data_IF_981823343131
#
_entry.id   IF_981823343131
#
_cell.length_a   1.000
_cell.length_b   1.000
_cell.length_c   1.000
_cell.angle_alpha   90.00
_cell.angle_beta   90.00
_cell.angle_gamma   90.00
#
_symmetry.space_group_name_H-M   'P 1'
#
loop_
_entity.id
_entity.type
_entity.pdbx_description
1 polymer ?
#
# COMPACT_ATOMS: atom_id res chain seq x y z
N UNK A 1 -20.70 -21.51 39.70
CA UNK A 1 -19.87 -20.65 40.29
C UNK A 1 -18.84 -20.54 39.20
N UNK A 2 -19.28 -19.12 37.82
CA UNK A 2 -18.63 -18.77 36.92
C UNK A 2 -17.29 -17.65 37.71
N UNK A 3 -16.24 -18.17 37.15
CA UNK A 3 -15.16 -17.17 37.61
C UNK A 3 -15.52 -16.01 36.88
N UNK A 4 -14.85 -14.85 37.46
CA UNK A 4 -15.30 -13.23 36.74
C UNK A 4 -14.35 -13.27 35.51
N UNK A 5 -14.79 -12.55 34.55
CA UNK A 5 -14.17 -12.24 33.24
C UNK A 5 -12.76 -11.21 33.54
N UNK A 6 -11.36 -11.22 33.48
CA UNK A 6 -10.60 -10.36 33.47
C UNK A 6 -10.96 -9.01 32.76
N UNK A 7 -10.83 -7.95 33.61
CA UNK A 7 -11.21 -6.29 32.67
C UNK A 7 -10.63 -6.48 32.00
N UNK A 8 -10.95 -5.62 30.70
CA UNK A 8 -9.72 -5.54 29.63
C UNK A 8 -8.99 -4.75 30.07
N UNK A 9 -7.26 -4.72 30.21
CA UNK A 9 -6.07 -3.87 30.84
C UNK A 9 -6.68 -1.85 30.31
N UNK A 10 -6.65 -1.47 31.00
CA UNK A 10 -6.93 0.25 30.76
C UNK A 10 -5.63 0.23 29.42
N UNK A 11 -5.80 0.88 28.54
CA UNK A 11 -4.87 1.34 27.66
C UNK A 11 -4.13 2.17 27.93
N UNK A 12 -2.95 2.18 27.90
CA UNK A 12 -1.63 3.16 28.54
C UNK A 12 -2.04 4.27 27.89
N UNK A 13 -2.03 5.63 27.83
CA UNK A 13 -2.40 6.71 27.14
C UNK A 13 -1.15 6.68 26.24
N UNK A 14 -1.35 7.13 24.50
CA UNK A 14 -0.51 6.82 23.72
C UNK A 14 -0.20 8.17 23.74
N UNK A 15 1.77 7.90 24.24
CA UNK A 15 2.51 9.08 23.71
C UNK A 15 3.61 9.18 23.00
N UNK A 16 4.39 10.12 22.35
CA UNK A 16 5.27 10.41 21.34
C UNK A 16 6.34 9.16 21.30
N UNK A 17 6.78 8.48 20.93
CA UNK A 17 7.72 7.94 21.03
C UNK A 17 9.03 8.60 21.15
N UNK A 18 10.20 8.15 22.32
CA UNK A 18 11.62 8.84 22.75
C UNK A 18 12.25 9.13 22.08
N UNK A 19 13.20 10.20 21.93
CA UNK A 19 14.45 9.97 21.05
C UNK A 19 15.42 8.92 21.19
N UNK A 20 15.98 8.52 19.90
CA UNK A 20 16.92 7.44 19.87
C UNK A 20 15.55 6.15 20.14
N UNK A 21 14.45 5.95 20.57
CA UNK A 21 13.64 4.89 20.33
C UNK A 21 13.67 4.23 18.75
N UNK A 22 13.65 2.88 19.36
CA UNK A 22 13.54 1.81 17.81
C UNK A 22 12.49 1.32 18.24
N UNK A 23 11.21 1.41 16.75
CA UNK A 23 10.10 0.73 16.89
C UNK A 23 10.24 -0.03 15.65
N UNK A 24 9.42 -1.17 15.68
CA UNK A 24 9.53 -2.67 14.70
C UNK A 24 7.57 -1.70 14.10
N UNK A 25 8.44 -1.75 12.30
CA UNK A 25 7.74 -1.81 11.83
C UNK A 25 7.04 -2.87 10.45
N UNK A 26 5.87 -3.13 9.49
CA UNK A 26 6.28 -4.15 8.90
C UNK A 26 6.93 -3.40 7.53
N UNK A 27 7.78 -3.91 7.13
CA UNK A 27 8.64 -3.30 5.10
C UNK A 27 7.38 -3.94 4.40
N UNK A 28 7.42 -2.46 4.03
CA UNK A 28 6.32 -2.25 2.37
C UNK A 28 6.85 -1.95 1.34
N UNK A 29 8.05 -1.30 1.18
CA UNK A 29 8.63 -1.21 -0.05
C UNK A 29 10.24 -1.02 0.84
N UNK A 30 11.33 -1.97 -0.24
CA UNK A 30 12.69 -2.08 0.13
C UNK A 30 13.71 -0.50 0.19
N UNK A 31 13.81 -0.42 1.19
CA UNK A 31 15.08 0.87 1.40
C UNK A 31 15.77 1.23 2.94
N UNK A 32 16.55 2.36 2.58
CA UNK A 32 16.90 3.20 4.11
C UNK A 32 16.62 4.74 3.35
N UNK A 33 15.96 5.37 4.17
CA UNK A 33 15.35 6.71 4.13
C UNK A 33 15.95 7.26 5.47
N UNK A 34 16.11 8.32 5.19
CA UNK A 34 16.49 9.58 6.47
C UNK A 34 15.63 10.76 6.23
N UNK A 35 15.37 12.10 6.76
CA UNK A 35 14.70 13.22 6.85
C UNK A 35 13.50 13.38 7.61
N UNK A 36 13.47 14.85 7.96
CA UNK A 36 12.65 15.33 8.96
C UNK A 36 11.07 14.60 9.00
N UNK A 37 10.22 14.12 9.75
CA UNK A 37 8.67 13.68 10.10
C UNK A 37 8.31 15.05 9.53
N UNK A 38 7.47 14.79 8.31
CA UNK A 38 6.40 15.24 8.54
C UNK A 38 4.72 14.77 8.53
N UNK A 39 4.40 15.24 9.34
CA UNK A 39 3.16 14.33 9.86
C UNK A 39 1.59 14.72 9.24
N UNK A 40 0.97 13.84 8.57
CA UNK A 40 -0.07 14.51 7.85
C UNK A 40 -1.00 13.19 8.43
N UNK A 41 -1.62 14.02 9.90
CA UNK A 41 -2.86 13.33 10.40
C UNK A 41 -3.74 13.64 9.42
N UNK A 42 -4.96 12.50 9.26
CA UNK A 42 -5.87 12.90 8.84
C UNK A 42 -6.75 13.76 9.00
N UNK A 43 -7.41 14.82 8.50
CA UNK A 43 -8.22 16.15 8.97
C UNK A 43 -9.72 15.61 8.66
N UNK A 44 -9.92 15.91 10.31
CA UNK A 44 -11.86 15.52 10.17
C UNK A 44 -12.18 16.90 9.38
N UNK A 45 -12.99 16.75 8.76
CA UNK A 45 -14.04 17.51 8.21
C UNK A 45 -15.10 18.12 8.76
N UNK A 46 -15.07 18.68 9.50
CA UNK A 46 -15.51 19.78 9.86
C UNK A 46 -16.89 20.52 8.60
N UNK A 47 -18.30 20.03 8.67
CA UNK A 47 -19.18 20.34 8.07
C UNK A 47 -20.12 20.80 8.23
N UNK A 48 -21.85 21.22 7.88
CA UNK A 48 -22.70 21.70 8.69
C UNK A 48 -23.78 19.76 7.89
N UNK A 49 -24.22 19.68 8.88
CA UNK A 49 -25.41 18.04 8.72
C UNK A 49 -26.38 19.03 7.76
N UNK A 50 -27.22 20.06 7.50
CA UNK A 50 -27.91 20.73 6.42
C UNK A 50 -27.29 21.69 5.72
N UNK A 51 -28.30 21.08 4.73
CA UNK A 51 -27.19 22.69 3.53
C UNK A 51 -28.42 23.92 3.17
N UNK A 52 -27.81 24.75 2.93
CA UNK A 52 -28.55 25.71 1.86
C UNK A 52 -29.96 25.79 1.27
N UNK A 53 -29.75 24.74 0.29
CA UNK A 53 -30.85 24.30 -0.68
C UNK A 53 -30.37 23.08 -1.25
N UNK A 54 -31.22 22.37 -1.55
CA UNK A 54 -31.41 21.01 -2.63
C UNK A 54 -30.20 20.96 -3.45
N UNK A 55 -30.72 22.29 -4.64
CA UNK A 55 -30.23 22.79 -5.60
C UNK A 55 -28.83 23.44 -5.15
N UNK A 56 -28.24 23.87 -4.43
CA UNK A 56 -27.14 24.63 -4.15
C UNK A 56 -26.01 23.41 -4.01
N UNK A 57 -27.18 22.51 -3.01
CA UNK A 57 -26.16 21.29 -2.65
C UNK A 57 -25.45 20.25 -2.99
N UNK A 58 -26.90 19.73 -4.70
CA UNK A 58 -26.50 19.33 -5.68
C UNK A 58 -25.48 19.73 -6.91
N UNK A 59 -25.01 20.91 -7.30
CA UNK A 59 -24.35 21.80 -7.98
C UNK A 59 -22.67 21.66 -7.68
N UNK A 60 -22.37 21.64 -5.90
CA UNK A 60 -21.73 21.53 -5.30
C UNK A 60 -21.03 20.11 -5.09
N UNK A 61 -21.87 18.92 -5.19
CA UNK A 61 -21.33 17.84 -4.98
C UNK A 61 -21.28 17.52 -6.45
N UNK A 62 -21.70 17.59 -7.48
CA UNK A 62 -21.37 17.36 -8.88
C UNK A 62 -20.14 18.03 -9.37
N UNK A 63 -19.47 19.13 -8.93
CA UNK A 63 -18.66 20.17 -9.20
C UNK A 63 -17.50 19.60 -8.43
N UNK A 64 -17.41 18.82 -7.09
CA UNK A 64 -16.81 18.24 -6.32
C UNK A 64 -16.12 16.43 -7.36
N UNK A 65 -17.32 16.03 -7.57
CA UNK A 65 -17.08 14.46 -8.00
C UNK A 65 -16.66 14.84 -9.23
N UNK A 66 -16.76 15.69 -10.12
CA UNK A 66 -16.31 16.30 -11.61
C UNK A 66 -14.42 16.58 -11.45
N UNK A 67 -14.13 17.67 -10.44
CA UNK A 67 -12.90 17.84 -10.01
C UNK A 67 -12.20 16.74 -9.76
N UNK A 68 -12.73 15.19 -9.04
CA UNK A 68 -12.02 14.62 -8.24
C UNK A 68 -11.92 13.69 -10.02
N UNK A 69 -13.36 13.42 -10.36
CA UNK A 69 -12.91 12.38 -11.55
C UNK A 69 -11.16 13.29 -12.48
N UNK A 70 -11.47 14.22 -13.05
CA UNK A 70 -10.53 15.23 -13.61
C UNK A 70 -9.03 14.76 -13.41
N UNK A 71 -8.80 14.72 -11.76
CA UNK A 71 -7.64 14.41 -11.21
C UNK A 71 -7.59 12.96 -11.19
N UNK A 72 -8.06 12.19 -10.96
CA UNK A 72 -7.97 10.58 -11.22
C UNK A 72 -8.06 10.21 -12.99
N UNK A 73 -8.12 10.93 -13.64
CA UNK A 73 -8.38 10.72 -15.25
C UNK A 73 -6.38 10.82 -15.38
N UNK A 74 -6.29 12.18 -14.61
CA UNK A 74 -4.92 12.99 -14.97
C UNK A 74 -3.93 11.60 -14.42
N UNK A 75 -4.18 11.21 -12.92
CA UNK A 75 -3.45 10.24 -12.19
C UNK A 75 -3.17 9.21 -13.42
N UNK A 76 -3.83 8.74 -14.27
CA UNK A 76 -3.95 7.85 -14.66
C UNK A 76 -3.24 7.75 -16.16
N UNK A 77 -3.31 8.47 -16.91
CA UNK A 77 -2.17 9.57 -17.81
C UNK A 77 -1.15 9.18 -17.38
N UNK A 78 -0.45 10.16 -16.39
CA UNK A 78 0.41 10.47 -15.75
C UNK A 78 1.14 9.22 -15.33
N UNK A 79 0.54 7.81 -15.11
CA UNK A 79 1.66 6.77 -14.46
C UNK A 79 1.60 5.70 -15.50
N UNK A 80 3.09 5.53 -15.20
CA UNK A 80 4.14 4.67 -16.16
C UNK A 80 3.53 3.00 -15.31
N UNK A 81 2.95 3.17 -14.09
CA UNK A 81 2.87 1.66 -13.77
C UNK A 81 1.44 1.13 -14.08
N UNK A 82 1.65 0.12 -14.57
CA UNK A 82 0.15 -0.78 -15.01
C UNK A 82 -0.62 -1.11 -13.92
N UNK A 83 -0.25 -1.66 -12.65
CA UNK A 83 -0.71 -1.81 -11.51
C UNK A 83 -1.35 -0.31 -11.04
N UNK A 84 -0.62 1.00 -11.03
CA UNK A 84 -1.33 2.37 -10.25
C UNK A 84 -2.53 2.19 -11.25
N UNK A 85 -2.29 2.31 -12.69
CA UNK A 85 -3.48 2.41 -13.43
C UNK A 85 -4.74 1.69 -13.21
N UNK A 86 -4.34 0.17 -12.87
CA UNK A 86 -5.00 -0.09 -12.76
C UNK A 86 -6.10 0.11 -11.14
N UNK A 87 -5.70 0.33 -10.09
CA UNK A 87 -6.15 0.98 -9.55
C UNK A 87 -7.28 1.95 -9.25
N UNK A 88 -6.29 3.15 -10.13
CA UNK A 88 -7.49 4.15 -10.15
C UNK A 88 -8.36 4.55 -11.63
N UNK A 89 -8.56 3.03 -12.13
CA UNK A 89 -9.35 2.95 -12.69
C UNK A 89 -10.62 2.71 -12.53
N UNK A 90 -10.24 1.44 -10.95
CA UNK A 90 -11.42 1.02 -9.94
C UNK A 90 -11.90 2.35 -9.47
N UNK A 91 -11.09 3.46 -8.89
CA UNK A 91 -11.47 4.15 -8.07
C UNK A 91 -12.55 5.26 -9.07
N UNK A 92 -12.12 5.44 -10.75
CA UNK A 92 -12.73 6.20 -11.27
C UNK A 92 -14.39 5.52 -11.60
N UNK A 93 -14.48 3.84 -11.85
CA UNK A 93 -15.74 3.34 -11.54
C UNK A 93 -16.58 3.54 -10.15
N UNK A 94 -15.81 3.42 -8.96
CA UNK A 94 -16.43 3.75 -7.25
C UNK A 94 -17.57 4.90 -8.07
N UNK A 95 -16.75 6.02 -8.51
CA UNK A 95 -17.10 7.25 -8.51
C UNK A 95 -18.92 7.78 -9.03
N UNK A 96 -18.61 6.73 -10.30
CA UNK A 96 -19.38 6.65 -11.20
C UNK A 96 -21.00 5.94 -10.89
N UNK A 97 -20.73 5.15 -9.93
CA UNK A 97 -21.53 4.18 -9.20
C UNK A 97 -22.93 5.06 -9.12
N UNK A 98 -23.85 4.79 -10.14
CA UNK A 98 -25.27 5.22 -10.37
C UNK A 98 -26.09 4.97 -8.43
N UNK A 99 -25.21 3.75 -7.64
CA UNK A 99 -26.58 3.04 -6.59
C UNK A 99 -26.00 5.03 -4.92
N UNK A 100 -24.62 4.14 -5.31
CA UNK A 100 -24.02 5.94 -4.64
C UNK A 100 -24.63 6.97 -5.12
N UNK A 101 -24.59 7.57 -6.27
CA UNK A 101 -25.00 8.54 -6.52
C UNK A 101 -26.74 8.77 -5.87
N UNK A 102 -27.15 8.04 -6.40
CA UNK A 102 -29.16 7.70 -6.11
C UNK A 102 -29.58 7.78 -4.46
N UNK A 103 -28.24 7.03 -3.48
CA UNK A 103 -28.63 7.51 -2.44
C UNK A 103 -28.42 8.60 -2.07
N UNK A 104 -27.35 9.70 -2.64
CA UNK A 104 -26.50 10.81 -2.13
C UNK A 104 -27.78 11.26 -2.22
N UNK A 105 -28.09 11.84 -3.77
CA UNK A 105 -29.43 12.15 -4.03
C UNK A 105 -30.72 12.65 -3.28
N UNK A 106 -31.32 11.46 -2.91
CA UNK A 106 -32.21 11.15 -1.93
C UNK A 106 -31.77 11.64 -0.35
N UNK A 107 -30.76 12.13 -0.36
CA UNK A 107 -30.39 12.28 1.11
C UNK A 107 -30.74 14.43 1.13
N UNK A 108 -30.10 14.62 -0.10
CA UNK A 108 -30.08 15.89 -0.37
C UNK A 108 -31.30 16.63 -0.54
N UNK A 109 -32.24 15.62 -1.15
CA UNK A 109 -34.02 16.00 -0.63
C UNK A 109 -34.48 15.81 0.32
N UNK A 110 -33.86 15.44 1.65
CA UNK A 110 -34.00 15.93 2.81
C UNK A 110 -33.54 16.90 3.70
N UNK A 111 -33.26 17.66 2.66
CA UNK A 111 -32.53 18.91 3.19
C UNK A 111 -30.51 18.32 4.09
N UNK A 112 -30.15 17.37 4.18
CA UNK A 112 -28.89 17.16 4.18
C UNK A 112 -27.99 17.77 3.47
N UNK A 113 -26.77 18.20 3.97
CA UNK A 113 -25.64 18.48 3.04
C UNK A 113 -24.87 18.00 2.04
N UNK A 114 -24.12 18.38 1.26
CA UNK A 114 -23.57 17.19 0.46
C UNK A 114 -22.03 16.52 0.81
N UNK A 115 -21.66 17.55 2.05
CA UNK A 115 -20.67 16.65 2.78
C UNK A 115 -21.35 15.84 3.18
N UNK A 116 -21.88 16.08 4.32
CA UNK A 116 -22.94 15.18 5.10
C UNK A 116 -23.76 13.65 4.66
N UNK A 117 -24.35 13.88 3.68
CA UNK A 117 -24.86 13.00 2.52
C UNK A 117 -23.65 11.84 2.05
N UNK A 118 -22.69 12.86 1.17
CA UNK A 118 -21.78 12.02 0.44
C UNK A 118 -21.10 11.26 1.96
N UNK A 119 -20.58 11.65 3.27
CA UNK A 119 -19.80 11.16 3.95
C UNK A 119 -20.34 9.60 4.35
N UNK A 120 -21.87 9.83 4.73
CA UNK A 120 -22.92 8.93 5.41
C UNK A 120 -22.95 7.93 4.01
N UNK A 121 -23.31 7.80 2.61
CA UNK A 121 -23.44 7.11 1.98
C UNK A 121 -21.96 6.22 1.60
N UNK A 122 -20.85 6.94 1.28
CA UNK A 122 -19.72 6.23 1.29
C UNK A 122 -19.47 5.02 2.78
N UNK A 123 -19.95 5.63 4.00
CA UNK A 123 -19.49 4.90 5.09
C UNK A 123 -20.44 3.80 5.06
N UNK A 124 -20.94 3.90 4.91
CA UNK A 124 -22.24 3.10 4.86
C UNK A 124 -21.92 1.84 3.69
N UNK A 125 -21.91 2.14 2.59
CA UNK A 125 -21.26 1.09 1.70
C UNK A 125 -19.84 0.57 2.02
N UNK A 126 -19.02 1.36 2.75
CA UNK A 126 -17.91 0.53 3.15
C UNK A 126 -17.89 -0.67 4.41
N UNK A 127 -19.09 0.09 4.90
CA UNK A 127 -19.26 -1.11 6.44
C UNK A 127 -19.89 -1.64 5.72
N UNK A 128 -21.04 -2.00 4.97
CA UNK A 128 -21.42 -3.23 3.82
C UNK A 128 -20.35 -4.48 3.75
N UNK A 129 -19.93 -3.76 2.60
CA UNK A 129 -18.49 -4.68 2.24
C UNK A 129 -17.25 -5.17 3.27
N UNK A 130 -16.97 -4.37 4.16
CA UNK A 130 -16.26 -5.33 5.21
C UNK A 130 -16.86 -6.51 5.82
N UNK A 131 -18.47 -6.10 6.46
CA UNK A 131 -19.35 -7.33 6.44
C UNK A 131 -19.29 -8.84 5.90
N UNK A 132 -19.50 -8.36 4.43
CA UNK A 132 -19.10 -9.58 3.95
C UNK A 132 -17.75 -10.53 3.41
N UNK A 133 -17.03 -10.44 4.63
CA UNK A 133 -16.19 -11.40 4.80
C UNK A 133 -15.37 -11.59 3.93
N UNK A 134 -15.05 -11.26 2.75
CA UNK A 134 -13.96 -11.66 1.60
C UNK A 134 -13.16 -10.53 1.68
N UNK A 135 -12.06 -10.82 1.85
CA UNK A 135 -10.61 -9.88 1.96
C UNK A 135 -10.11 -9.18 0.86
N UNK A 136 -11.02 -9.40 -0.29
CA UNK A 136 -11.17 -8.52 -1.80
C UNK A 136 -11.99 -7.21 -1.81
N UNK A 137 -12.91 -7.52 -0.76
CA UNK A 137 -14.01 -6.41 -0.68
C UNK A 137 -13.49 -5.20 0.50
N UNK A 138 -12.70 -6.45 1.17
CA UNK A 138 -12.29 -5.23 2.50
C UNK A 138 -11.67 -4.35 1.88
N UNK A 139 -10.36 -4.58 1.25
CA UNK A 139 -9.61 -4.01 0.10
C UNK A 139 -10.54 -3.04 -0.51
N UNK A 140 -11.62 -2.87 -0.76
CA UNK A 140 -12.71 -2.39 -1.80
C UNK A 140 -13.08 -1.33 -0.66
N UNK A 141 -13.33 -1.49 0.13
CA UNK A 141 -14.03 -0.73 1.58
C UNK A 141 -12.82 0.74 1.60
N UNK A 142 -11.92 -0.09 2.17
CA UNK A 142 -10.70 0.85 1.96
C UNK A 142 -10.59 1.93 1.03
N UNK A 143 -10.64 1.53 -0.44
CA UNK A 143 -10.69 2.29 -1.58
C UNK A 143 -11.70 3.03 -1.80
N UNK A 144 -13.03 2.57 -1.21
CA UNK A 144 -14.19 3.37 -1.09
C UNK A 144 -13.83 5.04 -0.32
N UNK A 145 -13.45 4.58 1.05
CA UNK A 145 -13.27 5.31 1.39
C UNK A 145 -12.65 6.23 1.03
N UNK A 146 -11.38 5.71 0.39
CA UNK A 146 -10.25 6.92 -0.13
C UNK A 146 -10.84 7.47 -0.71
N UNK A 147 -11.58 7.44 -2.49
CA UNK A 147 -12.21 8.17 -2.70
C UNK A 147 -13.22 8.89 -2.07
N UNK A 148 -14.16 8.77 -1.51
CA UNK A 148 -14.89 9.55 -0.46
C UNK A 148 -14.38 10.50 0.49
N UNK A 149 -13.04 10.06 0.58
CA UNK A 149 -12.40 11.77 1.44
C UNK A 149 -11.83 12.32 0.23
N UNK A 150 -11.71 12.19 -1.05
CA UNK A 150 -11.50 13.06 -1.75
C UNK A 150 -12.17 14.02 -2.21
N UNK A 151 -13.47 13.85 -1.94
CA UNK A 151 -14.69 13.86 -2.83
C UNK A 151 -14.95 14.89 -1.61
N UNK A 152 -14.89 14.68 -0.33
CA UNK A 152 -15.47 15.51 0.45
C UNK A 152 -14.45 16.53 1.28
N UNK A 153 -13.07 16.10 0.65
CA UNK A 153 -12.38 17.25 0.77
C UNK A 153 -12.28 18.78 0.09
N UNK A 154 -13.15 18.32 -1.79
CA UNK A 154 -13.00 18.95 -2.42
C UNK A 154 -14.70 20.23 -2.27
N UNK A 155 -15.52 19.43 -1.28
CA UNK A 155 -16.57 19.70 -1.11
C UNK A 155 -16.64 21.04 0.38
N UNK A 156 -15.68 20.42 1.30
CA UNK A 156 -14.92 21.37 1.99
C UNK A 156 -14.21 22.59 1.49
N UNK A 157 -13.52 22.30 0.97
CA UNK A 157 -12.50 23.54 0.26
C UNK A 157 -11.18 23.31 1.48
N UNK A 158 -11.18 22.24 1.43
CA UNK A 158 -9.93 21.61 2.45
C UNK A 158 -8.46 21.73 1.38
N UNK A 159 -8.04 22.37 1.15
CA UNK A 159 -6.44 22.66 0.70
C UNK A 159 -5.29 21.69 1.26
N UNK A 160 -4.81 20.81 0.41
CA UNK A 160 -3.89 19.97 1.48
C UNK A 160 -2.70 20.90 1.56
N UNK A 161 -1.94 20.80 2.89
CA UNK A 161 -0.76 21.38 3.51
C UNK A 161 0.22 20.71 2.81
N UNK A 162 0.41 22.37 2.12
CA UNK A 162 1.87 21.79 1.55
C UNK A 162 3.01 21.29 2.07
N UNK A 163 3.49 20.32 0.67
CA UNK A 163 4.47 19.82 1.54
C UNK A 163 5.99 20.41 1.79
N UNK A 164 6.98 20.14 2.49
CA UNK A 164 8.12 20.68 2.75
C UNK A 164 9.02 21.40 1.45
N UNK A 165 9.95 21.87 1.09
CA UNK A 165 10.58 22.07 0.03
C UNK A 165 11.94 21.28 0.30
N UNK A 166 12.24 20.42 1.36
CA UNK A 166 13.32 19.18 1.55
C UNK A 166 12.92 18.17 1.76
N UNK A 167 13.51 16.98 1.22
CA UNK A 167 13.27 15.60 1.69
C UNK A 167 12.85 15.52 2.87
N UNK A 168 11.79 15.08 3.03
CA UNK A 168 11.06 14.73 4.10
C UNK A 168 10.36 13.40 3.95
N UNK A 169 10.15 12.56 5.21
CA UNK A 169 9.31 10.81 5.91
C UNK A 169 8.12 11.71 6.04
N UNK A 170 6.79 10.73 4.76
CA UNK A 170 5.35 11.36 5.29
C UNK A 170 5.27 10.38 6.28
N UNK A 171 4.79 10.75 7.40
CA UNK A 171 4.03 10.10 8.52
C UNK A 171 2.64 10.15 8.37
N UNK A 172 1.46 9.32 8.17
CA UNK A 172 0.07 9.30 8.09
C UNK A 172 -0.79 8.05 9.23
N UNK A 173 -2.07 8.41 9.06
CA UNK A 173 -2.35 6.88 9.83
C UNK A 173 -2.03 5.44 8.96
N UNK A 174 -2.94 5.97 8.12
CA UNK A 174 -2.82 4.74 6.41
C UNK A 174 -2.67 5.59 5.36
N UNK A 175 -1.73 5.57 4.48
CA UNK A 175 -1.95 5.95 3.17
C UNK A 175 -2.66 5.38 2.04
N UNK A 176 -3.56 6.20 1.53
CA UNK A 176 -4.40 5.55 0.23
C UNK A 176 -3.80 5.45 -1.25
N UNK A 177 -3.77 4.70 -1.82
CA UNK A 177 -3.48 5.02 -2.98
C UNK A 177 -2.94 5.97 -3.61
N UNK A 178 -3.80 7.19 -3.83
CA UNK A 178 -4.21 8.32 -4.37
C UNK A 178 -3.09 9.60 -3.51
N UNK A 179 -2.99 9.34 -2.36
CA UNK A 179 -1.77 10.08 -1.82
C UNK A 179 -0.45 9.81 -2.00
N UNK A 180 -0.55 8.16 -2.12
CA UNK A 180 1.00 8.18 -2.77
C UNK A 180 1.35 8.22 -4.07
N UNK A 181 0.36 8.19 -5.01
CA UNK A 181 0.59 8.56 -6.42
C UNK A 181 0.62 9.94 -6.55
N UNK A 182 0.34 10.93 -5.90
CA UNK A 182 0.63 12.47 -5.75
C UNK A 182 2.25 12.40 -5.38
N UNK A 183 2.62 11.69 -4.71
CA UNK A 183 4.19 11.98 -4.04
C UNK A 183 4.98 12.33 -5.33
N UNK A 184 5.65 13.22 -5.08
CA UNK A 184 6.72 13.46 -5.47
C UNK A 184 8.07 12.45 -4.92
N UNK A 185 9.09 11.59 -5.55
CA UNK A 185 9.66 11.07 -5.44
C UNK A 185 11.33 11.74 -4.87
N UNK A 186 11.29 12.97 -5.64
CA UNK A 186 12.16 13.65 -5.24
C UNK A 186 12.02 14.01 -3.96
N UNK A 187 11.16 14.56 -3.50
CA UNK A 187 10.60 15.24 -2.16
C UNK A 187 10.37 14.36 -1.18
N UNK A 188 9.58 12.77 -1.36
CA UNK A 188 9.63 12.21 -0.07
C UNK A 188 10.77 11.19 -0.37
N UNK A 189 11.28 11.19 0.61
CA UNK A 189 12.61 10.36 1.26
C UNK A 189 12.01 8.94 2.00
N UNK A 190 10.98 9.16 2.58
CA UNK A 190 10.22 7.25 2.89
C UNK A 190 8.95 8.08 3.49
N UNK A 191 8.12 6.64 3.92
CA UNK A 191 6.67 6.71 3.92
C UNK A 191 6.76 5.81 5.08
N UNK A 192 6.25 6.46 6.62
CA UNK A 192 5.56 5.86 7.45
C UNK A 192 4.38 5.68 8.21
N UNK A 193 3.76 4.35 8.03
CA UNK A 193 2.67 4.36 8.34
C UNK A 193 2.46 3.99 10.37
N UNK A 194 1.07 4.26 10.98
CA UNK A 194 0.56 4.03 11.86
C UNK A 194 0.21 2.35 11.90
N UNK A 195 -1.01 1.80 10.54
CA UNK A 195 -1.54 1.04 10.43
C UNK A 195 -1.18 0.54 9.11
N UNK A 196 -1.98 -0.24 8.58
CA UNK A 196 -2.07 -1.14 7.19
C UNK A 196 -0.56 -2.62 7.37
N UNK A 197 -0.80 -2.72 6.40
CA UNK A 197 0.05 -4.52 5.80
C UNK A 197 0.51 -3.99 4.96
N UNK A 198 1.57 -5.24 4.38
CA UNK A 198 2.70 -4.98 3.28
C UNK A 198 2.52 -5.58 2.04
N UNK A 199 0.80 -5.79 2.17
CA UNK A 199 -0.49 -6.33 1.52
C UNK A 199 -1.01 -5.37 0.38
N UNK A 200 -1.16 -4.24 1.61
CA UNK A 200 -2.04 -2.66 0.83
C UNK A 200 -1.54 -1.75 -0.13
N UNK A 201 -2.59 -1.85 -0.84
CA UNK A 201 -2.45 -0.96 -2.08
C UNK A 201 -1.49 0.16 -2.02
N UNK A 202 -0.97 0.68 -0.63
CA UNK A 202 -0.34 2.10 -0.39
C UNK A 202 1.13 1.01 -0.69
N UNK A 203 1.51 -0.26 -0.08
CA UNK A 203 2.68 -0.50 -0.20
C UNK A 203 3.43 -0.91 -1.73
N UNK A 204 2.16 -1.48 -2.52
CA UNK A 204 2.16 -1.64 -3.96
C UNK A 204 2.84 -0.58 -5.05
N UNK A 205 2.20 0.87 -4.52
CA UNK A 205 2.38 2.26 -4.93
C UNK A 205 3.50 2.60 -4.52
N UNK A 206 3.94 2.73 -3.36
CA UNK A 206 5.16 2.34 -2.77
C UNK A 206 6.45 1.90 -3.59
N UNK A 207 6.28 0.77 -3.55
CA UNK A 207 7.27 -0.34 -4.72
C UNK A 207 7.39 -0.18 -5.92
N UNK A 208 5.87 0.86 -6.17
CA UNK A 208 6.12 1.19 -7.81
C UNK A 208 7.00 2.55 -8.23
N UNK A 209 6.71 3.11 -6.65
CA UNK A 209 7.94 4.70 -7.13
C UNK A 209 8.81 4.14 -6.51
N UNK A 210 9.19 3.11 -5.97
CA UNK A 210 10.42 2.93 -5.54
C UNK A 210 11.04 3.82 -4.35
N UNK A 211 9.51 4.48 -3.65
CA UNK A 211 9.93 5.06 -2.25
C UNK A 211 10.41 4.17 -1.09
N UNK A 212 11.11 4.04 -0.01
CA UNK A 212 11.47 3.05 0.79
C UNK A 212 9.73 3.34 1.65
N UNK A 213 9.51 2.46 2.01
CA UNK A 213 8.16 2.31 3.28
C UNK A 213 8.21 1.19 4.52
N UNK A 214 7.48 1.89 5.71
CA UNK A 214 7.15 1.27 6.75
C UNK A 214 5.84 0.90 7.05
N UNK A 215 5.20 0.24 7.47
CA UNK A 215 3.69 0.04 7.71
C UNK A 215 3.17 -0.63 9.20
N UNK A 216 2.36 -0.14 9.42
CA UNK A 216 2.06 -0.90 11.02
C UNK A 216 2.90 -0.33 12.26
N UNK A 217 3.41 0.70 12.03
CA UNK A 217 4.30 1.17 13.53
C UNK A 217 3.89 1.87 14.22
N UNK A 218 2.29 1.93 14.42
CA UNK A 218 1.30 2.03 15.65
C UNK A 218 0.98 3.36 15.66
N UNK A 219 0.07 3.69 16.41
CA UNK A 219 -0.86 5.40 16.50
C UNK A 219 0.38 6.20 17.37
N UNK A 220 1.58 5.69 17.72
CA UNK A 220 2.28 6.57 18.66
C UNK A 220 3.10 7.61 17.42
N UNK A 221 3.44 7.20 16.57
CA UNK A 221 4.01 7.41 15.22
C UNK A 221 3.61 8.77 14.55
N UNK A 222 1.90 8.94 15.15
CA UNK A 222 1.24 10.01 14.51
C UNK A 222 1.61 11.31 15.87
N UNK A 223 1.73 11.20 16.88
CA UNK A 223 2.49 11.89 18.14
C UNK A 223 3.37 12.77 17.50
N UNK A 224 4.60 11.85 16.70
CA UNK A 224 5.43 13.06 16.25
C UNK A 224 5.59 14.35 16.26
N UNK A 225 6.42 15.27 16.22
CA UNK A 225 6.65 16.53 15.86
C UNK A 225 7.20 16.69 15.29
N UNK A 226 6.62 17.19 14.31
CA UNK A 226 7.15 17.61 12.71
C UNK A 226 8.58 18.52 12.72
N UNK A 227 9.28 17.63 11.74
CA UNK A 227 10.45 17.96 11.91
C UNK A 227 11.77 16.70 12.41
N UNK A 228 11.07 16.36 13.30
CA UNK A 228 11.57 15.19 13.77
C UNK A 228 12.29 14.44 12.60
N UNK A 229 13.40 14.17 12.93
CA UNK A 229 14.24 12.97 12.36
C UNK A 229 14.40 11.86 12.57
N UNK A 230 13.84 11.18 11.14
CA UNK A 230 13.87 9.71 11.45
C UNK A 230 14.71 8.71 10.53
N UNK A 231 15.01 7.81 10.60
CA UNK A 231 15.68 7.00 10.06
C UNK A 231 14.98 5.44 9.47
N UNK A 232 14.11 5.26 8.22
CA UNK A 232 13.49 4.12 7.80
C UNK A 232 14.58 3.21 7.61
N UNK A 233 14.66 1.89 8.28
CA UNK A 233 15.05 0.97 7.83
C UNK A 233 13.98 -0.13 7.51
N UNK A 234 13.76 -0.27 5.72
CA UNK A 234 12.60 -1.15 5.75
C UNK A 234 12.84 -2.27 5.21
N UNK A 235 14.52 -2.58 5.10
CA UNK A 235 15.19 -4.20 5.12
C UNK A 235 14.72 -5.02 6.55
N UNK A 236 15.53 -3.98 7.59
CA UNK A 236 15.14 -5.03 8.72
C UNK A 236 13.60 -4.28 9.36
N UNK A 237 12.71 -3.72 9.00
CA UNK A 237 11.35 -2.96 9.27
C UNK A 237 12.03 -2.78 10.66
N UNK A 238 12.61 -1.53 11.16
CA UNK A 238 13.24 -0.28 12.06
C UNK A 238 13.14 0.88 11.75
N UNK A 239 12.39 1.19 12.33
CA UNK A 239 12.18 2.78 12.48
C UNK A 239 12.74 3.36 13.84
N UNK A 240 13.94 4.26 13.40
CA UNK A 240 14.90 5.05 14.44
C UNK A 240 14.54 6.28 14.81
N UNK A 241 13.72 7.12 16.11
CA UNK A 241 13.08 8.31 16.15
C UNK A 241 14.48 9.50 16.72
N UNK A 242 14.88 10.14 15.91
CA UNK A 242 15.99 10.93 16.06
C UNK A 242 16.83 10.46 16.77
N UNK A 243 17.92 9.74 15.34
CA UNK A 243 18.87 8.71 15.52
C UNK A 243 19.98 9.79 16.10
N UNK A 244 21.25 9.59 16.77
CA UNK A 244 22.65 9.68 16.90
C UNK A 244 23.41 10.07 15.49
N UNK A 245 24.11 10.87 15.84
CA UNK A 245 24.86 11.10 14.18
C UNK A 245 25.40 9.86 13.96
N UNK A 246 26.47 9.02 14.80
CA UNK A 246 26.88 7.50 13.99
C UNK A 246 25.67 6.89 13.82
N UNK A 247 24.65 6.89 14.34
CA UNK A 247 23.70 5.79 13.77
C UNK A 247 23.43 6.67 12.28
N UNK A 248 22.95 8.16 11.98
CA UNK A 248 22.64 8.40 10.79
C UNK A 248 24.06 8.06 9.93
N UNK A 249 25.16 8.65 10.46
CA UNK A 249 26.25 7.92 9.04
C UNK A 249 26.32 6.56 8.83
N UNK A 250 26.31 5.71 9.40
CA UNK A 250 26.18 4.68 9.15
C UNK A 250 24.82 3.68 8.55
N UNK A 251 24.18 4.48 8.11
CA UNK A 251 22.68 4.33 7.76
C UNK A 251 22.96 4.75 6.19
N UNK A 252 23.80 6.22 6.00
CA UNK A 252 24.38 6.51 4.68
C UNK A 252 25.36 5.25 4.37
N UNK A 253 25.87 4.76 4.63
CA UNK A 253 27.31 3.69 3.98
C UNK A 253 26.44 2.69 3.77
N UNK A 254 25.26 2.25 4.75
CA UNK A 254 24.73 1.15 4.30
C UNK A 254 23.87 1.62 3.42
N UNK A 255 23.25 2.59 3.14
CA UNK A 255 22.30 2.74 1.81
C UNK A 255 23.01 3.18 0.57
N UNK A 256 24.46 3.91 0.54
CA UNK A 256 25.43 3.78 -0.86
C UNK A 256 26.23 2.54 -0.87
N UNK A 257 26.17 1.71 -0.25
CA UNK A 257 27.00 0.25 -0.37
C UNK A 257 26.11 -0.22 -0.84
N UNK A 258 24.26 -0.64 -0.95
CA UNK A 258 23.19 -0.95 -1.34
C UNK A 258 23.19 -0.23 -2.91
N UNK A 259 23.26 0.70 -3.46
CA UNK A 259 23.10 1.42 -4.31
C UNK A 259 24.24 0.78 -5.09
N UNK A 260 25.22 0.99 -4.75
CA UNK A 260 26.53 0.07 -5.57
C UNK A 260 25.92 -1.44 -5.85
N UNK A 261 25.23 -1.99 -4.55
CA UNK A 261 25.64 -3.06 -5.22
C UNK A 261 24.29 -3.58 -6.67
N UNK A 262 22.88 -2.69 -6.30
CA UNK A 262 22.25 -2.36 -6.96
C UNK A 262 22.14 -2.18 -8.58
N UNK A 263 23.42 -0.89 -8.41
CA UNK A 263 24.05 -0.77 -9.96
C UNK A 263 24.79 -1.83 -10.07
N UNK A 264 25.83 -2.24 -9.79
CA UNK A 264 26.48 -3.35 -10.25
C UNK A 264 25.65 -4.56 -10.93
N UNK A 265 24.91 -5.14 -10.19
CA UNK A 265 23.59 -6.08 -10.13
C UNK A 265 22.72 -5.81 -12.02
N UNK A 266 22.58 -4.60 -11.83
CA UNK A 266 21.87 -4.02 -13.05
C UNK A 266 22.77 -4.04 -14.57
N UNK A 267 23.96 -3.82 -14.23
CA UNK A 267 25.30 -3.63 -15.27
C UNK A 267 25.35 -5.27 -15.63
N UNK A 268 25.76 -6.10 -14.75
CA UNK A 268 25.99 -7.63 -14.37
C UNK A 268 24.73 -8.61 -15.31
N UNK A 269 23.43 -8.39 -15.16
CA UNK A 269 22.64 -8.58 -15.44
C UNK A 269 22.60 -9.12 -17.35
N UNK A 270 23.11 -8.46 -17.82
CA UNK A 270 23.38 -8.83 -19.03
C UNK A 270 24.54 -9.82 -19.56
N UNK A 271 25.37 -9.67 -18.87
CA UNK A 271 26.57 -11.03 -18.69
C UNK A 271 25.99 -12.36 -18.49
N UNK A 272 26.18 -12.97 -19.23
CA UNK A 272 25.90 -14.74 -19.27
C UNK A 272 25.97 -15.06 -17.82
N UNK A 273 24.96 -15.66 -17.39
CA UNK A 273 25.05 -16.73 -16.33
C UNK A 273 26.32 -17.42 -15.91
N UNK A 274 27.53 -17.67 -15.73
CA UNK A 274 28.65 -18.20 -15.41
C UNK A 274 28.48 -19.53 -14.10
N UNK A 275 28.32 -20.84 -14.23
CA UNK A 275 28.37 -21.54 -12.73
C UNK A 275 30.16 -21.32 -12.43
N UNK A 276 30.04 -22.43 -10.41
CA UNK A 276 31.54 -22.03 -10.06
C UNK A 276 32.72 -23.08 -10.89
N UNK A 277 31.83 -24.29 -11.55
CA UNK A 277 32.53 -24.42 -12.31
C UNK A 277 33.06 -24.45 -13.86
N UNK A 278 32.38 -23.28 -14.15
CA UNK A 278 32.82 -22.47 -15.43
C UNK A 278 31.53 -22.63 -16.59
N UNK A 279 30.81 -23.27 -16.51
CA UNK A 279 29.70 -23.48 -17.22
C UNK A 279 28.67 -22.60 -17.84
N UNK A 280 28.57 -21.97 -18.45
CA UNK A 280 27.62 -20.62 -19.24
C UNK A 280 26.13 -21.48 -18.75
N UNK A 281 25.67 -21.20 -18.08
CA UNK A 281 24.04 -21.33 -18.19
C UNK A 281 23.16 -20.15 -18.98
N UNK A 282 22.28 -20.66 -19.67
CA UNK A 282 20.99 -19.94 -20.28
C UNK A 282 20.07 -19.37 -19.30
N UNK A 283 20.13 -18.67 -18.68
CA UNK A 283 18.94 -18.08 -18.31
C UNK A 283 17.65 -17.44 -19.23
N UNK A 284 16.54 -18.56 -18.93
CA UNK A 284 15.53 -17.84 -20.29
C UNK A 284 14.92 -16.95 -19.17
N UNK A 285 14.28 -16.31 -19.46
CA UNK A 285 12.79 -15.14 -18.52
C UNK A 285 11.89 -16.09 -18.64
N UNK A 286 11.45 -15.85 -17.00
CA UNK A 286 9.76 -16.98 -16.91
C UNK A 286 9.30 -16.07 -17.25
N UNK A 287 8.46 -15.78 -18.47
CA UNK A 287 7.58 -15.07 -19.04
C UNK A 287 6.30 -15.39 -18.44
N UNK A 288 5.71 -14.41 -17.38
CA UNK A 288 4.34 -14.42 -16.25
C UNK A 288 3.24 -14.77 -17.40
N UNK A 289 3.25 -14.59 -18.77
CA UNK A 289 2.50 -14.86 -20.13
C UNK A 289 2.00 -16.12 -20.78
N UNK A 290 2.27 -16.88 -20.10
CA UNK A 290 2.34 -17.88 -21.28
C UNK A 290 0.71 -18.79 -21.00
N UNK A 291 -0.02 -19.17 -21.91
CA UNK A 291 -1.14 -19.13 -21.24
C UNK A 291 -0.99 -20.65 -21.54
N UNK A 292 -1.44 -21.03 -20.05
CA UNK A 292 -2.07 -22.73 -19.96
C UNK A 292 -2.58 -23.31 -20.88
N UNK A 293 -2.04 -24.34 -21.98
CA UNK A 293 -1.95 -25.29 -22.62
C UNK A 293 -1.78 -25.26 -23.81
N UNK A 294 -0.07 -26.15 -23.91
CA UNK A 294 0.51 -26.42 -25.08
C UNK A 294 1.47 -27.89 -24.35
N UNK A 295 0.62 -29.21 -24.67
CA UNK A 295 1.33 -30.42 -24.36
C UNK A 295 2.91 -30.30 -24.76
N UNK A 296 3.78 -30.76 -23.89
CA UNK A 296 5.29 -30.91 -24.40
C UNK A 296 5.85 -31.99 -25.59
N UNK A 297 5.69 -31.45 -26.72
CA UNK A 297 6.31 -32.18 -27.93
C UNK A 297 7.26 -32.69 -27.30
N UNK A 298 7.89 -33.53 -27.41
CA UNK A 298 8.97 -34.61 -27.28
C UNK A 298 10.13 -34.79 -27.46
N UNK A 299 10.79 -33.33 -26.91
CA UNK A 299 12.67 -33.05 -27.32
C UNK A 299 13.13 -32.43 -25.83
N UNK A 300 12.72 -32.93 -24.82
CA UNK A 300 13.48 -32.83 -23.29
C UNK A 300 14.69 -31.60 -23.57
N UNK A 301 14.69 -30.60 -23.65
CA UNK A 301 16.01 -29.56 -23.38
C UNK A 301 15.36 -29.13 -21.51
N UNK A 302 17.05 -30.12 -20.90
CA UNK A 302 17.28 -29.40 -19.58
C UNK A 302 17.29 -28.29 -19.40
N UNK A 303 16.28 -27.12 -19.00
CA UNK A 303 16.37 -26.09 -18.64
C UNK A 303 16.80 -26.22 -17.39
N UNK A 304 18.02 -26.10 -16.64
CA UNK A 304 17.87 -25.47 -15.28
C UNK A 304 17.28 -24.38 -14.97
N UNK A 305 16.41 -24.54 -13.31
CA UNK A 305 15.43 -23.53 -13.28
C UNK A 305 16.40 -22.84 -12.01
N UNK A 306 17.02 -21.51 -12.27
CA UNK A 306 17.69 -21.10 -11.38
C UNK A 306 16.65 -20.49 -10.00
N UNK A 307 16.11 -21.47 -8.95
CA UNK A 307 15.95 -21.05 -8.11
C UNK A 307 16.28 -19.43 -7.77
N UNK A 308 16.01 -18.64 -6.80
CA UNK A 308 16.39 -17.70 -5.87
C UNK A 308 17.12 -18.46 -4.48
N UNK A 309 17.67 -17.31 -3.98
CA UNK A 309 18.54 -17.96 -2.86
C UNK A 309 17.59 -19.00 -1.74
N UNK A 310 16.67 -18.06 -1.06
CA UNK A 310 15.74 -18.79 -0.20
C UNK A 310 15.28 -20.22 -0.22
N UNK A 311 15.02 -20.87 -1.71
CA UNK A 311 14.59 -22.10 -2.02
C UNK A 311 15.24 -23.32 -1.79
N UNK A 312 16.74 -23.21 -1.11
CA UNK A 312 17.49 -24.80 -0.95
C UNK A 312 17.59 -25.40 -0.15
N UNK A 313 16.45 -25.09 1.10
CA UNK A 313 16.12 -26.12 2.34
C UNK A 313 15.16 -26.87 2.67
N UNK A 314 14.37 -27.54 1.67
CA UNK A 314 13.63 -28.31 1.63
C UNK A 314 14.19 -29.96 1.49
N UNK A 315 14.57 -30.43 2.68
CA UNK A 315 14.70 -31.60 2.29
C UNK A 315 13.49 -32.80 2.08
N UNK A 316 13.11 -33.54 1.17
CA UNK A 316 11.94 -34.22 0.79
C UNK A 316 12.48 -35.49 1.98
N UNK A 317 11.89 -35.76 2.78
CA UNK A 317 12.06 -37.24 3.22
C UNK A 317 12.18 -38.27 2.48
N UNK A 318 12.80 -39.43 1.53
CA UNK A 318 12.37 -40.25 1.10
C UNK A 318 11.52 -41.27 1.79
N UNK A 319 10.85 -41.56 2.36
CA UNK A 319 9.70 -42.62 2.65
C UNK A 319 8.08 -41.87 2.71
N UNK A 320 7.48 -42.79 1.51
CA UNK A 320 6.02 -43.10 1.19
C UNK A 320 5.70 -42.91 0.01
N UNK A 321 6.50 -43.88 -0.98
CA UNK A 321 6.00 -44.33 -2.27
C UNK A 321 5.67 -45.43 -1.76
N UNK A 322 4.34 -45.86 -2.17
CA UNK A 322 3.70 -47.33 -2.21
C UNK A 322 3.61 -47.55 -3.34
N UNK A 323 3.73 -48.93 -4.15
CA UNK A 323 3.48 -49.08 -5.54
C UNK A 323 1.83 -49.15 -5.87
N UNK A 324 1.41 -48.34 -6.52
CA UNK A 324 -0.33 -48.73 -7.45
C UNK A 324 0.03 -50.17 -7.53
N UNK A 325 -1.44 -50.63 -7.08
CA UNK A 325 -1.86 -52.10 -7.57
C UNK A 325 -2.27 -51.99 -8.95
N UNK A 326 -1.96 -52.82 -9.82
CA UNK A 326 -2.80 -52.56 -11.17
C UNK A 326 -4.11 -53.13 -10.92
N UNK A 327 -4.90 -52.60 -11.13
CA UNK A 327 -6.43 -52.82 -11.50
C UNK A 327 -6.82 -53.23 -12.69
N UNK A 328 -6.78 -54.83 -12.94
CA UNK A 328 -7.21 -55.63 -13.90
C UNK A 328 -9.15 -54.87 -14.42
N UNK A 329 -9.04 -54.94 -15.26
CA UNK A 329 -10.33 -54.40 -15.99
C UNK A 329 -11.32 -55.80 -17.02
N UNK A 330 -11.66 -56.89 -15.96
CA UNK A 330 -12.26 -57.20 -17.21
C UNK A 330 -13.59 -57.62 -17.12
N UNK A 331 -14.31 -57.10 -18.09
CA UNK A 331 -16.03 -57.55 -18.61
C UNK A 331 -16.70 -57.39 -17.44
N UNK A 332 -18.10 -56.84 -17.81
CA UNK A 332 -19.38 -56.43 -18.78
C UNK A 332 -19.54 -55.28 -19.00
#
# INVERSE_FOLDING_TARGET
EAAPTPAPAAAKPLSAPPAGSVLQAVPASPGIAMGPAHVQVLQSFDYPQRGESVAAERERLHKAIGEVRSDIENLIQRSKSKAIREIFITHQEMLEDPELTSEVEARLNNDESAAAAWATVIETAAVQQEQLQDALLAERAADLRDVGRRVLAQICGVETVAAPDEPYILVMDEVGPSDVARLDPAQVAGILTARGGATAHSAIVARALGIPALVGAGDEVLLLKPGTVLLLDSQRGRLTVAPDEATLQRAVQDRDAREQRLKAAAEARMEPAVTRDGHASKSSPISATAPAHRPPSSRARKVSACCAPSCCSWRIPRRLMKPRRKLNTAAC
#
